data_IF_684997865231
#
_entry.id   IF_684997865231
#
_cell.length_a   1.000
_cell.length_b   1.000
_cell.length_c   1.000
_cell.angle_alpha   90.00
_cell.angle_beta   90.00
_cell.angle_gamma   90.00
#
_symmetry.space_group_name_H-M   'P 1'
#
loop_
_entity.id
_entity.type
_entity.pdbx_description
1 polymer ?
#
# COMPACT_ATOMS: atom_id res chain seq x y z
N UNK A 1 -7.30 7.69 2.88
CA UNK A 1 -6.72 8.08 1.71
C UNK A 1 -5.91 7.05 0.57
N UNK A 2 -5.37 6.22 0.83
CA UNK A 2 -4.98 5.25 0.12
C UNK A 2 -5.85 3.87 -0.70
N UNK A 3 -6.99 3.68 -0.50
CA UNK A 3 -7.80 2.64 -0.58
C UNK A 3 -8.36 3.23 -1.77
N UNK A 4 -8.98 4.36 -2.02
CA UNK A 4 -9.40 4.92 -3.04
C UNK A 4 -8.59 5.32 -4.09
N UNK A 5 -7.13 4.91 -4.26
CA UNK A 5 -6.12 5.29 -5.05
C UNK A 5 -6.40 3.75 -5.71
N UNK A 6 -6.02 2.93 -4.88
CA UNK A 6 -5.93 1.62 -5.18
C UNK A 6 -6.96 1.03 -5.53
N UNK A 7 -8.30 1.19 -5.49
CA UNK A 7 -9.55 0.85 -5.78
C UNK A 7 -9.58 1.37 -7.64
N UNK A 8 -9.06 2.49 -7.74
CA UNK A 8 -9.47 3.90 -8.67
C UNK A 8 -8.17 3.00 -9.94
N UNK A 9 -7.25 2.72 -9.59
CA UNK A 9 -6.30 1.78 -10.57
C UNK A 9 -6.29 0.55 -10.82
N UNK A 10 -7.00 0.25 -9.65
CA UNK A 10 -7.39 -1.88 -10.36
C UNK A 10 -8.56 -1.65 -10.43
N UNK A 11 -9.39 -0.39 -11.24
CA UNK A 11 -11.09 -0.41 -11.18
C UNK A 11 -11.86 -1.65 -11.03
N UNK A 12 -11.67 -1.99 -9.30
CA UNK A 12 -12.06 -2.80 -8.33
C UNK A 12 -12.52 -1.78 -6.97
N UNK A 13 -13.82 -2.47 -6.46
CA UNK A 13 -13.79 -1.97 -5.09
C UNK A 13 -13.54 -2.75 -4.12
N UNK A 14 -13.01 -3.22 -2.84
CA UNK A 14 -12.24 -3.68 -2.46
C UNK A 14 -13.39 -3.76 -0.59
N UNK A 15 -14.17 -4.72 -0.45
CA UNK A 15 -15.12 -4.99 0.80
C UNK A 15 -14.40 -4.98 2.10
N UNK A 16 -12.41 -5.66 2.09
CA UNK A 16 -11.98 -5.47 3.45
C UNK A 16 -10.76 -4.58 2.94
N UNK A 17 -10.15 -3.84 3.21
CA UNK A 17 -8.70 -3.31 3.32
C UNK A 17 -7.90 -2.91 4.10
N UNK A 18 -7.44 -4.26 4.98
CA UNK A 18 -6.79 -4.06 6.42
C UNK A 18 -5.21 -4.58 6.51
N UNK A 19 -4.38 -3.41 6.71
CA UNK A 19 -2.60 -3.47 6.54
C UNK A 19 -2.33 -4.65 7.49
N UNK A 20 -1.21 -5.67 7.34
CA UNK A 20 -1.41 -6.65 8.08
C UNK A 20 -0.05 -6.57 8.53
N UNK A 21 1.15 -6.25 7.40
CA UNK A 21 2.69 -5.93 7.72
C UNK A 21 2.57 -4.37 7.13
N UNK A 22 3.85 -3.75 8.24
CA UNK A 22 4.50 -3.12 7.10
C UNK A 22 5.98 -2.72 7.15
N UNK A 23 7.12 -2.32 6.41
CA UNK A 23 8.09 -1.86 6.25
C UNK A 23 8.31 -0.48 6.10
N UNK A 24 9.27 0.08 6.36
CA UNK A 24 9.93 1.27 5.82
C UNK A 24 11.17 1.54 5.08
N UNK A 25 10.78 3.19 4.64
CA UNK A 25 12.28 3.15 3.92
C UNK A 25 12.47 4.81 3.79
N UNK A 26 13.80 5.57 4.24
CA UNK A 26 13.56 6.62 4.65
C UNK A 26 14.26 7.15 2.94
N UNK A 27 13.43 8.22 2.93
CA UNK A 27 14.19 9.07 1.73
C UNK A 27 13.80 10.60 2.10
N UNK A 28 13.95 11.55 1.40
CA UNK A 28 13.69 12.79 1.35
C UNK A 28 11.95 12.53 1.61
N UNK A 29 11.38 11.81 2.41
CA UNK A 29 10.26 11.37 3.07
C UNK A 29 10.40 9.99 3.31
N UNK A 30 9.29 9.28 3.45
CA UNK A 30 9.12 8.02 3.65
C UNK A 30 8.44 7.24 2.60
N UNK A 31 8.62 5.90 2.20
CA UNK A 31 8.39 4.94 1.41
C UNK A 31 7.64 3.93 2.61
N UNK A 32 6.69 3.79 2.87
CA UNK A 32 6.01 2.40 3.35
C UNK A 32 5.79 1.55 2.39
N UNK A 33 6.03 0.65 2.90
CA UNK A 33 5.97 -0.67 1.55
C UNK A 33 4.78 -1.55 2.84
N UNK A 34 3.55 -1.85 2.16
CA UNK A 34 2.30 -2.56 3.10
C UNK A 34 1.62 -3.65 2.48
N UNK A 35 1.81 -5.08 3.28
CA UNK A 35 1.01 -5.48 2.86
C UNK A 35 -0.55 -5.54 3.47
N UNK A 36 -1.14 -5.30 2.30
CA UNK A 36 -3.32 -5.08 2.72
C UNK A 36 -4.13 -6.38 2.17
N UNK A 37 -4.59 -6.52 3.43
CA UNK A 37 -5.92 -7.99 2.58
C UNK A 37 -6.99 -7.11 2.52
N UNK A 38 -7.51 -7.65 0.99
CA UNK A 38 -8.48 -7.16 0.41
C UNK A 38 -9.57 -7.80 0.42
N UNK A 39 -9.29 -9.06 0.26
CA UNK A 39 -10.73 -10.62 0.80
C UNK A 39 -9.83 -11.29 1.45
N UNK A 40 -10.91 -12.69 1.34
CA UNK A 40 -10.34 -13.52 2.65
C UNK A 40 -9.19 -14.11 2.44
N UNK A 41 -8.87 -14.20 0.93
CA UNK A 41 -7.83 -14.81 0.71
C UNK A 41 -6.68 -14.48 -0.48
N UNK A 42 -7.05 -12.94 -0.77
CA UNK A 42 -6.83 -11.98 -1.23
C UNK A 42 -5.85 -11.03 -0.89
N UNK A 43 -4.57 -10.59 -1.34
CA UNK A 43 -3.48 -9.70 -0.73
C UNK A 43 -3.05 -8.78 -1.39
N UNK A 44 -2.56 -7.83 -1.52
CA UNK A 44 -1.63 -6.62 -2.13
C UNK A 44 -0.84 -6.52 -1.18
N UNK A 45 0.31 -5.91 -2.09
CA UNK A 45 1.33 -5.17 -1.23
C UNK A 45 1.41 -3.90 -2.23
N UNK A 46 1.35 -2.88 -1.57
CA UNK A 46 1.09 -1.52 -1.79
C UNK A 46 2.53 -0.59 -1.32
N UNK A 47 3.26 0.33 -2.57
CA UNK A 47 4.45 1.13 -2.43
C UNK A 47 3.51 2.87 -1.75
N UNK A 48 3.71 3.56 -0.77
CA UNK A 48 2.83 4.39 -0.30
C UNK A 48 4.33 5.67 0.15
N UNK A 49 3.99 7.02 -0.88
CA UNK A 49 5.17 7.69 -0.14
C UNK A 49 4.29 8.81 0.60
N UNK A 50 5.23 8.79 1.52
CA UNK A 50 4.41 10.27 2.58
C UNK A 50 5.40 11.23 2.82
N UNK A 51 5.07 12.29 2.19
CA UNK A 51 6.04 13.70 1.87
C UNK A 51 6.30 13.77 3.42
N UNK A 52 7.54 14.96 3.35
CA UNK A 52 7.68 15.29 4.49
C UNK A 52 6.83 16.43 5.06
N UNK A 53 6.55 16.58 6.70
CA UNK A 53 5.29 16.93 7.71
C UNK A 53 5.40 18.80 6.98
N UNK A 54 6.30 19.51 6.49
CA UNK A 54 6.26 20.54 5.82
C UNK A 54 5.60 20.84 4.80
N UNK A 55 6.01 19.97 3.73
CA UNK A 55 5.05 19.98 2.51
C UNK A 55 3.43 19.91 2.52
N UNK A 56 2.95 19.23 3.54
CA UNK A 56 1.28 19.23 3.90
C UNK A 56 0.52 18.23 2.83
N UNK A 57 1.31 17.70 1.92
CA UNK A 57 0.98 16.22 1.40
C UNK A 57 0.43 15.08 2.08
N UNK A 58 -0.60 14.68 1.69
CA UNK A 58 -1.31 13.33 1.92
C UNK A 58 -0.35 12.10 1.61
N UNK A 59 -0.57 11.15 1.75
CA UNK A 59 -0.15 9.49 1.56
C UNK A 59 -0.66 9.81 0.03
N UNK A 60 -0.06 9.13 -1.07
CA UNK A 60 -0.21 9.34 -2.26
C UNK A 60 0.54 7.81 -2.67
N UNK A 61 -0.30 6.77 -3.21
CA UNK A 61 -0.12 5.36 -3.89
C UNK A 61 1.23 5.65 -4.97
N UNK A 62 2.14 4.63 -4.65
CA UNK A 62 3.42 5.04 -5.57
C UNK A 62 3.31 4.09 -6.82
N UNK A 63 3.02 2.55 -6.52
CA UNK A 63 3.36 1.23 -6.79
C UNK A 63 2.14 0.23 -6.12
N UNK A 64 1.98 -0.96 -6.86
CA UNK A 64 1.21 -1.69 -5.92
C UNK A 64 1.03 -3.08 -6.71
N UNK A 65 1.90 -4.52 -6.02
CA UNK A 65 1.71 -5.66 -6.34
C UNK A 65 0.29 -6.82 -6.23
N UNK A 66 -0.46 -6.99 -6.86
CA UNK A 66 -1.79 -7.82 -6.72
C UNK A 66 -1.07 -9.37 -6.82
N UNK A 67 -2.76 -10.29 -6.54
CA UNK A 67 -2.42 -11.65 -6.45
C UNK A 67 -1.80 -12.24 -5.75
N UNK A 68 -1.00 -11.12 -4.46
CA UNK A 68 -0.36 -11.89 -3.09
C UNK A 68 -1.37 -12.81 -2.08
N UNK A 69 -0.68 -13.64 -1.71
CA UNK A 69 -1.21 -14.21 -0.22
C UNK A 69 -0.58 -13.54 1.11
N UNK A 70 -1.45 -14.67 1.49
CA UNK A 70 -0.96 -14.15 3.44
C UNK A 70 0.39 -14.75 3.74
N UNK A 71 0.95 -15.29 2.42
CA UNK A 71 2.39 -16.54 3.73
C UNK A 71 3.64 -15.49 2.21
N UNK A 72 2.96 -14.83 1.19
CA UNK A 72 4.30 -13.89 0.51
C UNK A 72 4.82 -12.99 0.98
N UNK A 73 6.69 -12.70 0.92
CA UNK A 73 7.10 -11.95 2.00
C UNK A 73 6.79 -10.42 1.23
N UNK A 74 6.54 -9.89 2.19
CA UNK A 74 6.56 -7.98 1.86
C UNK A 74 7.86 -7.45 1.58
N UNK A 75 8.56 -7.56 0.40
CA UNK A 75 9.82 -6.99 -0.11
C UNK A 75 9.34 -5.35 -0.90
N UNK A 76 10.82 -5.41 -1.10
CA UNK A 76 11.12 -3.91 -1.41
C UNK A 76 10.34 -3.73 -3.44
N UNK A 77 9.93 -3.11 -3.91
CA UNK A 77 10.15 -2.82 -5.02
C UNK A 77 9.46 -1.19 -5.34
#
# INVERSE_FOLDING_TARGET
QVKPQFERRENRSCGIFEAIVYRTQVVAGINYFIKVQVSDADYVHLRVFQSLPHENQGPSLVSFQTGKTRDDPLTYF
#
